data_IF_333797259921
#
_entry.id   IF_333797259921
#
_cell.length_a   1.000
_cell.length_b   1.000
_cell.length_c   1.000
_cell.angle_alpha   90.00
_cell.angle_beta   90.00
_cell.angle_gamma   90.00
#
_symmetry.space_group_name_H-M   'P 1'
#
loop_
_entity.id
_entity.type
_entity.pdbx_description
1 polymer ?
#
# COMPACT_ATOMS: atom_id res chain seq x y z
N UNK A 1 1.50 17.09 6.46
CA UNK A 1 2.10 15.88 5.35
C UNK A 1 1.96 16.00 4.03
N UNK A 2 2.74 15.59 3.28
CA UNK A 2 2.66 15.57 1.77
C UNK A 2 3.55 14.55 1.56
N UNK A 3 2.81 13.74 0.58
CA UNK A 3 3.27 12.80 -0.52
C UNK A 3 3.19 12.34 -1.95
N UNK A 4 3.89 11.83 -2.58
CA UNK A 4 3.30 11.59 -3.96
C UNK A 4 3.05 9.85 -3.85
N UNK A 5 1.74 10.21 -4.76
CA UNK A 5 0.86 8.91 -5.07
C UNK A 5 1.01 8.66 -6.71
N UNK A 6 0.41 7.44 -7.10
CA UNK A 6 0.08 7.15 -8.08
C UNK A 6 -1.24 8.01 -9.00
N UNK A 7 -1.05 8.56 -9.86
CA UNK A 7 -2.07 9.40 -10.90
C UNK A 7 -3.57 8.26 -10.62
N UNK A 8 -4.51 8.88 -10.58
CA UNK A 8 -5.64 7.76 -11.02
C UNK A 8 -5.72 7.01 -12.44
N UNK A 9 -5.72 5.33 -12.56
CA UNK A 9 -5.95 4.87 -13.87
C UNK A 9 -4.42 4.99 -14.52
N UNK A 10 -2.87 5.06 -13.81
CA UNK A 10 -2.17 5.37 -14.45
C UNK A 10 -1.74 3.81 -14.48
N UNK A 11 -1.01 3.76 -15.99
CA UNK A 11 -0.37 2.20 -16.24
C UNK A 11 1.26 2.09 -15.45
N UNK A 12 1.62 1.50 -14.37
CA UNK A 12 2.90 1.76 -14.17
C UNK A 12 3.93 1.84 -14.95
N UNK A 13 4.10 1.48 -15.76
CA UNK A 13 5.30 1.16 -16.84
C UNK A 13 5.32 2.68 -17.68
N UNK A 14 4.41 3.49 -17.10
CA UNK A 14 4.30 5.21 -17.51
C UNK A 14 4.58 6.04 -16.72
N UNK A 15 5.05 5.47 -15.27
CA UNK A 15 4.51 5.83 -13.85
C UNK A 15 6.02 7.30 -14.25
N UNK A 16 7.05 7.10 -14.34
CA UNK A 16 8.06 8.01 -14.22
C UNK A 16 8.03 9.14 -15.24
N UNK A 17 6.85 9.46 -16.31
CA UNK A 17 6.28 10.64 -17.19
C UNK A 17 5.59 11.44 -16.78
N UNK A 18 4.26 10.71 -16.33
CA UNK A 18 3.17 11.30 -16.03
C UNK A 18 2.36 11.06 -15.10
N UNK A 19 2.84 9.56 -14.01
CA UNK A 19 1.91 8.90 -13.08
C UNK A 19 2.22 9.50 -11.51
N UNK A 20 2.71 10.22 -11.42
CA UNK A 20 2.69 10.66 -9.99
C UNK A 20 1.94 12.34 -9.64
N UNK A 21 1.36 12.23 -8.18
CA UNK A 21 0.95 13.11 -8.23
C UNK A 21 1.20 13.93 -6.56
N UNK A 22 1.10 14.61 -6.63
CA UNK A 22 1.75 14.92 -5.23
C UNK A 22 -0.09 15.58 -4.36
N UNK A 23 0.44 15.00 -3.11
CA UNK A 23 -1.24 15.01 -2.65
C UNK A 23 -0.60 16.00 -0.97
N UNK A 24 -1.03 16.88 -0.88
CA UNK A 24 -0.90 17.60 0.33
C UNK A 24 -2.17 17.03 1.71
N UNK A 25 -1.69 17.22 2.97
CA UNK A 25 -3.26 17.04 3.52
C UNK A 25 -3.99 18.14 3.77
N UNK A 26 -5.04 18.11 4.13
CA UNK A 26 -6.19 19.54 4.31
C UNK A 26 -6.88 19.41 4.94
N UNK A 27 -6.94 19.38 6.49
CA UNK A 27 -7.75 18.98 7.20
C UNK A 27 -7.59 17.36 8.04
N UNK A 28 -8.61 16.75 8.62
CA UNK A 28 -8.66 15.60 9.22
C UNK A 28 -9.32 14.59 8.09
N UNK A 29 -9.90 15.24 7.57
CA UNK A 29 -10.48 14.20 6.28
C UNK A 29 -10.47 14.36 4.77
N UNK A 30 -9.79 15.34 4.51
CA UNK A 30 -9.36 15.69 2.82
C UNK A 30 -8.07 16.00 2.78
N UNK A 31 -8.02 15.81 1.32
CA UNK A 31 -6.25 15.88 0.68
C UNK A 31 -6.61 17.03 -0.36
N UNK A 32 -5.48 17.71 -0.94
CA UNK A 32 -4.87 18.74 -1.94
C UNK A 32 -4.54 18.02 -2.92
N UNK A 33 -4.34 17.80 -3.91
CA UNK A 33 -3.70 16.83 -4.81
C UNK A 33 -3.67 18.16 -5.98
N UNK A 34 -2.35 18.37 -6.97
CA UNK A 34 -1.63 19.36 -7.69
C UNK A 34 -1.95 18.49 -8.92
N UNK A 35 -1.98 19.20 -9.68
CA UNK A 35 -1.41 18.39 -11.36
C UNK A 35 -2.67 17.60 -12.02
N UNK A 36 -2.72 16.52 -10.88
CA UNK A 36 -3.87 15.81 -11.38
C UNK A 36 -4.94 14.58 -10.69
N UNK A 37 -6.12 14.32 -10.99
CA UNK A 37 -6.84 13.44 -9.77
C UNK A 37 -5.51 12.07 -9.22
N UNK A 38 -5.65 12.08 -8.05
CA UNK A 38 -4.41 10.83 -7.37
C UNK A 38 -5.28 9.94 -7.51
N UNK A 39 -4.41 8.57 -7.07
CA UNK A 39 -5.41 7.43 -6.67
C UNK A 39 -6.10 7.35 -5.50
N UNK A 40 -7.65 6.72 -5.48
CA UNK A 40 -8.41 7.14 -4.13
C UNK A 40 -7.91 6.70 -3.12
N UNK A 41 -6.70 5.72 -3.15
CA UNK A 41 -5.94 5.50 -1.80
C UNK A 41 -5.56 6.33 -0.94
N UNK A 42 -5.55 7.91 -1.20
CA UNK A 42 -4.76 8.74 -0.68
C UNK A 42 -5.11 8.84 0.79
N UNK A 43 -5.99 9.28 0.98
CA UNK A 43 -6.83 8.96 2.50
C UNK A 43 -5.80 8.02 3.71
N UNK A 44 -6.34 6.85 2.84
CA UNK A 44 -5.60 5.77 3.77
C UNK A 44 -4.59 5.66 3.73
N UNK A 45 -3.44 6.05 2.44
CA UNK A 45 -1.87 6.14 2.63
C UNK A 45 -1.57 7.30 3.23
N UNK A 46 -2.51 8.61 3.81
CA UNK A 46 -1.91 9.40 4.46
C UNK A 46 -1.89 9.30 5.96
N UNK A 47 -2.75 8.10 6.30
CA UNK A 47 -3.31 7.66 7.92
C UNK A 47 -1.71 6.41 8.08
N UNK A 48 -1.85 5.73 7.46
CA UNK A 48 -0.29 5.23 7.40
C UNK A 48 0.82 5.40 7.89
N UNK A 49 1.63 6.73 6.83
CA UNK A 49 2.64 7.28 7.07
C UNK A 49 2.56 7.85 8.69
N UNK A 50 1.41 8.31 8.59
CA UNK A 50 1.43 9.26 9.92
C UNK A 50 1.43 8.38 11.06
N UNK A 51 0.87 6.81 11.22
CA UNK A 51 1.03 5.89 12.23
C UNK A 51 2.46 4.92 12.32
N UNK A 52 2.91 5.17 11.22
CA UNK A 52 4.77 4.16 10.32
C UNK A 52 5.13 5.24 10.30
N UNK A 53 5.87 6.34 11.07
CA UNK A 53 6.99 7.28 10.75
C UNK A 53 8.25 6.69 10.36
N UNK A 54 8.43 5.57 10.38
CA UNK A 54 9.65 4.80 10.17
C UNK A 54 9.51 4.28 8.85
N UNK A 55 8.17 4.69 7.94
CA UNK A 55 8.31 4.25 7.09
C UNK A 55 7.78 5.67 5.78
N UNK A 56 8.01 5.67 4.32
CA UNK A 56 7.79 6.36 3.64
C UNK A 56 7.63 6.17 2.08
N UNK A 57 7.63 4.58 1.79
CA UNK A 57 6.91 3.88 0.72
C UNK A 57 5.80 2.62 1.23
N UNK A 58 4.64 3.24 0.24
CA UNK A 58 3.39 2.15 0.01
C UNK A 58 3.72 1.48 -1.14
N UNK A 59 3.58 0.32 -1.41
CA UNK A 59 3.50 -0.97 -2.56
C UNK A 59 1.58 -0.92 -2.31
N UNK A 60 1.20 -0.94 -3.03
CA UNK A 60 -0.42 -1.90 -3.03
C UNK A 60 -0.35 -2.09 -4.62
N UNK A 61 -1.75 -3.64 -4.57
CA UNK A 61 -1.75 -4.29 -5.72
C UNK A 61 -2.98 -5.11 -5.41
N UNK A 62 -3.93 -5.00 -6.69
CA UNK A 62 -5.04 -6.26 -6.43
C UNK A 62 -4.32 -7.88 -6.63
N UNK A 63 -3.60 -8.18 -5.86
CA UNK A 63 -3.02 -9.29 -6.16
C UNK A 63 -3.51 -10.59 -4.79
N UNK A 64 -3.75 -11.69 -5.13
CA UNK A 64 -3.83 -12.92 -4.53
C UNK A 64 -3.13 -12.67 -3.17
N UNK A 65 -3.27 -13.66 -2.09
CA UNK A 65 -2.12 -14.28 -1.55
C UNK A 65 -1.86 -15.66 -1.81
N UNK A 66 -0.44 -15.48 -1.84
CA UNK A 66 -0.19 -17.46 -2.36
C UNK A 66 -1.34 -18.25 -1.46
N UNK A 67 -0.95 -19.43 -1.97
CA UNK A 67 -1.53 -20.08 -0.80
C UNK A 67 -0.49 -21.17 -0.08
N UNK A 68 0.19 -20.90 -0.72
CA UNK A 68 1.53 -21.56 -0.06
C UNK A 68 2.87 -20.30 0.54
N UNK A 69 2.38 -19.17 0.65
CA UNK A 69 2.99 -18.19 0.92
C UNK A 69 3.40 -18.23 2.03
N UNK A 70 4.80 -18.31 2.21
CA UNK A 70 6.04 -19.09 3.31
C UNK A 70 5.80 -17.77 4.90
N UNK A 71 5.84 -16.51 4.55
CA UNK A 71 5.25 -15.71 5.84
C UNK A 71 3.43 -15.84 6.24
N UNK A 72 3.69 -15.31 7.28
CA UNK A 72 2.58 -15.29 8.29
C UNK A 72 1.44 -13.75 7.96
N UNK A 73 1.48 -13.33 6.72
CA UNK A 73 0.87 -12.40 6.43
C UNK A 73 -0.58 -12.36 7.09
N UNK A 74 -1.09 -10.80 7.98
CA UNK A 74 -1.90 -11.06 8.63
C UNK A 74 -3.09 -10.68 7.74
N UNK A 75 -4.15 -11.01 7.23
CA UNK A 75 -5.16 -10.82 6.73
C UNK A 75 -6.87 -10.29 7.35
N UNK A 76 -7.21 -8.61 6.68
CA UNK A 76 -7.95 -8.05 7.69
C UNK A 76 -9.02 -7.88 6.09
N UNK A 77 -10.40 -7.74 7.11
CA UNK A 77 -11.30 -7.75 5.72
C UNK A 77 -11.33 -6.29 5.91
N UNK A 78 -11.97 -6.19 4.14
CA UNK A 78 -12.22 -4.61 3.88
C UNK A 78 -13.43 -4.51 3.30
N UNK A 79 -14.42 -5.26 3.78
CA UNK A 79 -15.91 -5.17 3.11
C UNK A 79 -16.30 -4.33 3.69
N UNK A 80 -16.20 -3.99 5.05
CA UNK A 80 -16.88 -3.00 5.96
C UNK A 80 -16.19 -1.42 5.62
N UNK A 81 -15.69 -1.10 4.52
CA UNK A 81 -14.93 0.09 4.44
C UNK A 81 -15.15 0.46 2.89
N UNK A 82 -14.65 1.71 3.08
CA UNK A 82 -15.18 2.24 1.51
C UNK A 82 -13.52 2.55 1.39
N UNK A 83 -13.27 2.22 -0.15
CA UNK A 83 -11.82 1.93 -0.67
C UNK A 83 -11.20 3.78 -0.41
N UNK A 84 -10.01 4.15 0.38
CA UNK A 84 -9.44 4.91 0.21
C UNK A 84 -9.80 6.05 1.39
N UNK A 85 -10.82 5.42 2.40
CA UNK A 85 -11.59 6.20 3.84
C UNK A 85 -10.69 5.88 4.51
N UNK A 86 -11.12 7.17 5.78
CA UNK A 86 -10.38 7.18 6.89
C UNK A 86 -10.22 6.00 7.50
N UNK A 87 -11.73 5.47 7.59
CA UNK A 87 -11.34 3.73 8.45
C UNK A 87 -10.88 2.56 7.46
N UNK A 88 -10.67 2.63 6.07
CA UNK A 88 -9.99 2.19 5.41
C UNK A 88 -8.21 2.08 5.75
N UNK A 89 -7.86 3.42 5.76
CA UNK A 89 -6.43 3.45 6.37
C UNK A 89 -6.18 3.30 7.86
N UNK A 90 -7.01 3.37 8.86
CA UNK A 90 -7.06 2.79 10.17
C UNK A 90 -6.81 1.33 10.38
N UNK A 91 -7.86 0.76 9.19
CA UNK A 91 -7.93 -0.65 9.43
C UNK A 91 -6.70 -1.32 8.98
N UNK A 92 -6.02 -0.88 7.86
CA UNK A 92 -4.88 -1.20 7.31
C UNK A 92 -3.83 -1.16 8.11
N UNK A 93 -3.70 -0.08 8.34
CA UNK A 93 -2.29 0.42 9.77
C UNK A 93 -2.38 -0.43 10.74
N UNK A 94 -3.24 -0.64 11.21
CA UNK A 94 -3.51 -1.85 12.35
C UNK A 94 -3.42 -3.25 12.26
N UNK A 95 -3.31 -3.49 11.02
CA UNK A 95 -3.35 -4.79 10.60
C UNK A 95 -1.55 -4.86 9.91
N UNK A 96 -1.14 -3.68 9.91
CA UNK A 96 0.19 -3.93 9.46
C UNK A 96 1.39 -4.66 10.75
N UNK A 97 1.68 -6.05 9.86
CA UNK A 97 3.02 -6.65 10.63
C UNK A 97 4.25 -6.22 10.45
N UNK A 98 5.42 -6.09 10.83
CA UNK A 98 6.89 -6.29 10.67
C UNK A 98 7.58 -7.31 10.18
N UNK A 99 7.89 -7.65 9.45
CA UNK A 99 8.31 -9.13 9.03
C UNK A 99 10.04 -8.18 8.61
N UNK A 100 11.10 -9.28 9.15
CA UNK A 100 12.69 -8.78 9.15
C UNK A 100 12.73 -9.58 7.88
N UNK A 101 13.95 -9.26 6.78
CA UNK A 101 14.30 -8.95 5.72
C UNK A 101 15.90 -9.56 5.56
N UNK A 102 16.00 -9.29 7.09
CA UNK A 102 17.82 -9.66 6.65
C UNK A 102 18.47 -8.53 6.52
N UNK A 103 19.75 -8.60 6.80
CA UNK A 103 21.01 -7.63 7.22
C UNK A 103 20.25 -6.06 7.28
N UNK A 104 19.41 -6.14 8.52
CA UNK A 104 18.97 -5.12 8.73
C UNK A 104 17.37 -4.07 8.23
N UNK A 105 17.26 -4.85 7.49
CA UNK A 105 16.28 -4.46 6.51
C UNK A 105 14.87 -5.13 7.09
N UNK A 106 13.67 -4.24 6.71
CA UNK A 106 12.67 -4.82 6.86
C UNK A 106 11.24 -4.32 6.16
N UNK A 107 10.60 -4.57 6.80
CA UNK A 107 9.03 -4.02 5.56
C UNK A 107 7.89 -4.46 7.08
N UNK A 108 6.32 -3.58 6.27
CA UNK A 108 5.63 -4.05 7.09
C UNK A 108 4.76 -4.38 6.14
N UNK A 109 3.91 -5.36 6.39
CA UNK A 109 2.84 -5.85 5.46
C UNK A 109 1.45 -6.18 6.34
N UNK A 110 0.40 -6.31 5.38
CA UNK A 110 -0.88 -6.78 5.76
C UNK A 110 -1.84 -7.36 4.09
N UNK A 111 -2.57 -8.09 4.49
CA UNK A 111 -3.25 -8.37 2.99
C UNK A 111 -4.64 -7.89 3.53
N UNK A 112 -5.01 -6.89 2.31
CA UNK A 112 -6.81 -6.73 2.52
C UNK A 112 -7.91 -7.96 1.55
N UNK A 113 -8.34 -8.49 2.83
CA UNK A 113 -8.83 -9.38 2.00
C UNK A 113 -9.98 -9.33 0.62
N UNK A 114 -9.82 -9.87 -0.31
CA UNK A 114 -10.56 -9.32 -1.95
C UNK A 114 -10.17 -8.13 -2.00
N UNK A 115 -9.14 -7.55 -1.38
CA UNK A 115 -9.04 -6.40 -2.22
C UNK A 115 -7.27 -6.47 -2.14
N UNK A 116 -6.25 -6.89 -1.58
CA UNK A 116 -4.71 -6.44 -1.70
C UNK A 116 -3.93 -6.44 -1.23
N UNK A 117 -3.12 -7.06 -1.00
CA UNK A 117 -1.85 -6.62 0.06
C UNK A 117 -1.07 -5.14 0.16
N UNK A 118 -0.77 -4.42 1.51
CA UNK A 118 -0.44 -3.20 1.54
C UNK A 118 0.99 -3.47 2.08
N UNK A 119 2.21 -3.41 1.33
CA UNK A 119 3.29 -3.26 2.14
C UNK A 119 4.12 -1.98 1.66
N UNK A 120 4.78 -1.60 3.33
CA UNK A 120 5.25 -0.62 3.63
C UNK A 120 6.89 -0.31 4.54
N UNK A 121 7.63 0.51 3.72
CA UNK A 121 9.01 0.31 3.86
C UNK A 121 9.52 2.00 3.85
N UNK A 122 10.53 1.69 3.94
CA UNK A 122 11.36 2.74 4.25
C UNK A 122 12.40 3.35 2.97
N UNK A 123 12.47 4.29 2.43
CA UNK A 123 13.67 4.13 1.16
C UNK A 123 14.85 3.15 1.34
N UNK A 124 15.39 3.40 2.40
CA UNK A 124 16.45 2.75 2.27
C UNK A 124 16.43 1.10 2.48
N UNK A 125 15.50 0.61 2.48
CA UNK A 125 15.27 -1.15 2.30
C UNK A 125 15.69 -1.21 1.10
N UNK A 126 16.26 -2.40 1.39
CA UNK A 126 16.73 -3.10 0.11
C UNK A 126 15.78 -3.29 -1.11
N UNK A 127 15.72 -2.68 -1.88
CA UNK A 127 14.33 -2.80 -2.94
C UNK A 127 14.29 -4.31 -3.47
N UNK A 128 15.11 -4.98 -3.81
CA UNK A 128 15.28 -6.28 -4.02
C UNK A 128 14.82 -7.31 -2.97
N UNK A 129 15.24 -7.23 -1.82
CA UNK A 129 14.78 -7.98 -0.84
C UNK A 129 12.84 -7.43 -0.34
N UNK A 130 12.52 -6.16 -0.74
CA UNK A 130 10.82 -6.00 -0.57
C UNK A 130 10.72 -6.61 -1.81
N UNK A 131 10.86 -6.78 -3.01
CA UNK A 131 10.62 -7.61 -4.24
C UNK A 131 10.31 -8.96 -3.79
N UNK A 132 11.65 -9.31 -3.25
CA UNK A 132 11.90 -11.01 -3.00
C UNK A 132 10.52 -11.29 -2.22
N UNK A 133 10.16 -10.64 -1.05
CA UNK A 133 8.99 -10.90 -0.47
C UNK A 133 7.68 -10.86 -1.01
N UNK A 134 7.53 -9.75 -1.68
CA UNK A 134 6.14 -9.69 -2.72
C UNK A 134 5.78 -11.16 -3.18
N UNK A 135 7.04 -11.34 -4.11
CA UNK A 135 7.12 -12.49 -5.07
C UNK A 135 6.56 -13.82 -4.32
N UNK A 136 7.40 -14.13 -3.12
CA UNK A 136 7.18 -15.12 -2.09
C UNK A 136 5.69 -15.41 -2.07
N UNK A 137 5.38 -14.08 -1.90
CA UNK A 137 4.02 -14.54 -0.88
C UNK A 137 2.22 -14.39 -1.72
N UNK A 138 2.43 -13.25 -2.92
CA UNK A 138 1.72 -12.82 -3.39
C UNK A 138 2.12 -13.29 -4.55
N UNK A 139 0.45 -13.47 -5.62
CA UNK A 139 0.54 -14.45 -6.64
C UNK A 139 0.25 -12.86 -7.65
N UNK A 140 1.58 -12.56 -8.22
CA UNK A 140 1.38 -11.54 -8.66
C UNK A 140 0.72 -11.17 -10.83
N UNK A 141 0.49 -12.76 -10.92
CA UNK A 141 0.15 -13.70 -12.11
C UNK A 141 -1.33 -13.46 -12.38
N UNK A 142 -2.00 -13.14 -11.35
CA UNK A 142 -3.80 -13.44 -10.74
C UNK A 142 -4.28 -11.76 -10.02
N UNK A 143 -5.80 -11.38 -10.62
CA UNK A 143 -5.67 -10.58 -10.07
C UNK A 143 -6.89 -11.02 -8.84
N UNK A 144 -6.98 -9.94 -8.07
CA UNK A 144 -8.15 -10.48 -6.67
C UNK A 144 -8.99 -10.37 -7.05
N UNK A 145 -10.41 -11.01 -6.60
CA UNK A 145 -11.66 -10.83 -6.68
C UNK A 145 -11.94 -9.55 -6.14
N UNK A 146 -12.58 -8.44 -6.75
CA UNK A 146 -12.74 -7.57 -6.33
C UNK A 146 -13.84 -6.87 -6.39
N UNK A 147 -14.70 -7.91 -7.19
CA UNK A 147 -16.34 -7.65 -7.35
C UNK A 147 -16.86 -7.22 -6.08
N UNK A 148 -16.52 -6.81 -5.02
CA UNK A 148 -18.00 -6.38 -4.33
C UNK A 148 -18.20 -5.04 -4.25
#
# INVERSE_FOLDING_TARGET
QEFLTSRRKTNFNDLNNVGLVKVVTDGESRVKAYGSRPSVGGQSQRIVFAEHPDTDCIVHAHVPLRSNAPDRIPVRSQREFECGSMECGSNTSRGLQKFDLGDGHCLYAVMLDHHGPNIVFHRNTDPVKAINFIESNFDLTRATDSSA
#
